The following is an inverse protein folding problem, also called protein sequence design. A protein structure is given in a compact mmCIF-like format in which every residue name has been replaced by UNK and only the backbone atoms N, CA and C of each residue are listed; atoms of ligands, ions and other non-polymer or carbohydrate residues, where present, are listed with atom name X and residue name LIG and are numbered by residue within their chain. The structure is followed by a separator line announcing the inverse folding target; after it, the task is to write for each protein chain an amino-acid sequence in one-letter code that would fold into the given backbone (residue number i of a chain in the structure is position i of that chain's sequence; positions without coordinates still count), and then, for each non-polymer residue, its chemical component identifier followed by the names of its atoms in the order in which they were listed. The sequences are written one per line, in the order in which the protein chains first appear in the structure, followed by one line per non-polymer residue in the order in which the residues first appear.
data_IF_819861918753
#
_entry.id   IF_819861918753
#
_cell.length_a   1.000
_cell.length_b   1.000
_cell.length_c   1.000
_cell.angle_alpha   90.00
_cell.angle_beta   90.00
_cell.angle_gamma   90.00
#
_symmetry.space_group_name_H-M   'P 1'
#
loop_
_entity.id
_entity.type
_entity.pdbx_description
1 polymer ?
#
# COMPACT_ATOMS: atom_id res chain seq x y z
N UNK A 1 -19.24 30.77 -5.22
CA UNK A 1 -19.06 29.28 -5.08
C UNK A 1 -19.03 28.57 -6.21
N UNK A 2 -17.71 28.11 -6.92
CA UNK A 2 -17.13 27.25 -7.64
C UNK A 2 -17.17 26.21 -7.23
N UNK A 3 -18.05 24.99 -8.68
CA UNK A 3 -17.92 24.42 -8.42
C UNK A 3 -17.04 22.84 -8.26
N UNK A 4 -16.57 22.52 -7.73
CA UNK A 4 -15.54 21.37 -7.32
C UNK A 4 -15.74 20.41 -8.25
N UNK A 5 -16.89 19.90 -8.77
CA UNK A 5 -17.84 18.66 -8.94
C UNK A 5 -16.95 17.60 -9.59
N UNK A 6 -15.48 17.69 -10.05
CA UNK A 6 -14.60 16.74 -11.05
C UNK A 6 -13.82 16.13 -10.68
N UNK A 7 -13.32 15.98 -9.69
CA UNK A 7 -12.84 14.74 -8.99
C UNK A 7 -13.39 13.34 -8.65
N UNK A 8 -13.35 12.47 -9.97
CA UNK A 8 -14.53 11.21 -9.88
C UNK A 8 -14.05 10.29 -8.66
N UNK A 9 -15.37 9.98 -8.43
CA UNK A 9 -15.56 9.57 -6.84
C UNK A 9 -15.16 7.73 -6.50
N UNK A 10 -13.58 7.84 -7.16
CA UNK A 10 -12.97 6.69 -7.22
C UNK A 10 -11.92 6.47 -6.07
N UNK A 11 -12.53 6.45 -4.76
CA UNK A 11 -11.77 6.37 -3.36
C UNK A 11 -10.82 5.19 -3.64
N UNK A 12 -9.76 4.81 -4.51
CA UNK A 12 -9.08 3.84 -4.17
C UNK A 12 -8.06 3.44 -3.45
N UNK A 13 -8.40 4.50 -2.19
CA UNK A 13 -7.46 4.15 -0.86
C UNK A 13 -8.32 5.51 0.44
N UNK A 14 -8.13 5.11 1.25
CA UNK A 14 -8.13 6.45 2.50
C UNK A 14 -6.91 6.32 2.81
N UNK A 15 -6.96 7.97 2.34
CA UNK A 15 -5.18 8.38 2.84
C UNK A 15 -5.36 9.26 4.04
N UNK A 16 -3.88 8.80 5.18
CA UNK A 16 -3.66 9.08 6.59
C UNK A 16 -2.45 9.59 6.52
N UNK A 17 -2.47 10.15 7.39
CA UNK A 17 -1.12 11.59 7.33
C UNK A 17 -1.26 11.61 9.10
N UNK A 18 -1.02 10.85 10.24
CA UNK A 18 -1.32 11.20 11.09
C UNK A 18 0.40 11.30 11.45
N UNK A 19 0.91 11.70 12.61
CA UNK A 19 1.97 11.93 13.64
C UNK A 19 2.19 10.90 14.38
N UNK A 20 1.24 10.11 14.69
CA UNK A 20 1.33 8.35 15.78
C UNK A 20 2.03 7.85 15.05
N UNK A 21 2.00 8.28 13.93
CA UNK A 21 2.55 6.91 12.52
C UNK A 21 4.07 7.63 12.08
N UNK A 22 4.68 8.68 12.65
CA UNK A 22 5.75 9.10 12.37
C UNK A 22 6.72 8.11 12.42
N UNK A 23 7.46 7.72 11.92
CA UNK A 23 8.56 6.78 11.49
C UNK A 23 8.66 5.58 12.35
N UNK A 24 7.45 4.86 11.88
CA UNK A 24 6.75 3.74 12.00
C UNK A 24 7.53 2.82 11.44
N UNK A 25 7.99 1.41 11.94
CA UNK A 25 8.19 0.43 11.45
C UNK A 25 7.26 -0.46 10.75
N UNK A 26 7.45 -1.10 9.87
CA UNK A 26 6.67 -2.05 9.40
C UNK A 26 6.12 -3.29 10.24
N UNK A 27 6.95 -3.41 11.03
CA UNK A 27 6.80 -4.21 12.36
C UNK A 27 5.87 -3.52 13.50
N UNK A 28 5.85 -2.34 13.92
CA UNK A 28 4.93 -1.69 14.28
C UNK A 28 3.97 -1.17 13.98
N UNK A 29 3.33 -1.37 12.49
CA UNK A 29 2.16 -1.30 11.94
C UNK A 29 1.36 -2.69 11.96
N UNK A 30 2.12 -3.69 11.66
CA UNK A 30 1.99 -4.90 11.78
C UNK A 30 1.39 -5.31 13.26
N UNK A 31 1.85 -4.95 14.58
CA UNK A 31 1.92 -4.98 15.88
C UNK A 31 0.49 -3.99 16.54
N UNK A 32 0.31 -2.70 15.67
CA UNK A 32 -0.53 -1.74 15.32
C UNK A 32 -2.28 -2.64 15.09
N UNK A 33 -2.19 -3.24 13.80
CA UNK A 33 -3.12 -3.71 12.99
C UNK A 33 -3.68 -4.96 13.95
N UNK A 34 -2.40 -5.82 14.40
CA UNK A 34 -2.80 -7.42 15.37
C UNK A 34 -3.48 -6.71 16.51
N UNK A 35 -3.54 -5.79 16.98
CA UNK A 35 -4.03 -5.24 18.45
C UNK A 35 -5.51 -4.27 17.99
N UNK A 36 -5.93 -4.09 17.49
CA UNK A 36 -6.79 -3.48 16.64
C UNK A 36 -8.32 -4.46 16.69
N UNK A 37 -9.47 -3.94 16.80
CA UNK A 37 -10.82 -3.87 16.72
C UNK A 37 -11.25 -4.60 15.49
N UNK A 38 -11.99 -5.62 15.78
CA UNK A 38 -11.81 -6.28 14.32
C UNK A 38 -12.64 -5.16 12.73
N UNK A 39 -13.30 -4.33 13.89
CA UNK A 39 -13.96 -3.18 13.04
C UNK A 39 -13.40 -2.16 12.24
N UNK A 40 -11.72 -2.29 12.88
CA UNK A 40 -10.46 -1.88 12.39
C UNK A 40 -9.33 -1.65 12.18
N UNK A 41 -9.50 -3.51 11.23
CA UNK A 41 -8.72 -4.40 10.90
C UNK A 41 -8.38 -4.00 9.53
N UNK A 42 -7.35 -3.66 8.93
CA UNK A 42 -7.20 -3.80 7.11
C UNK A 42 -6.50 -4.13 6.87
N UNK A 43 -6.32 -5.04 5.47
CA UNK A 43 -5.93 -5.55 5.13
C UNK A 43 -3.90 -5.71 4.36
N UNK A 44 -4.02 -4.35 4.05
CA UNK A 44 -3.00 -4.25 3.54
C UNK A 44 -2.45 -2.45 3.70
N UNK A 45 -1.69 -1.87 3.49
CA UNK A 45 -0.94 -0.57 3.12
C UNK A 45 -0.27 -0.35 2.57
N UNK A 46 0.13 1.07 1.77
CA UNK A 46 0.83 1.12 0.35
C UNK A 46 1.55 2.49 1.74
N UNK A 47 2.53 2.46 2.12
CA UNK A 47 3.69 3.44 2.82
C UNK A 47 4.26 4.22 1.97
N UNK A 48 4.45 5.41 2.47
CA UNK A 48 4.99 7.04 1.77
C UNK A 48 6.17 6.89 2.46
N UNK A 49 7.11 6.57 2.49
CA UNK A 49 8.38 6.50 2.83
C UNK A 49 9.80 7.79 2.69
N UNK A 50 10.52 7.69 3.40
CA UNK A 50 11.92 8.59 2.72
C UNK A 50 12.30 7.92 1.62
N UNK A 51 12.16 6.62 1.64
CA UNK A 51 12.48 6.28 -0.40
C UNK A 51 11.27 6.84 -1.36
N UNK A 52 10.09 6.37 -0.86
CA UNK A 52 9.35 6.61 -2.18
C UNK A 52 9.43 8.69 -2.39
N UNK A 53 9.51 8.91 -0.90
CA UNK A 53 9.82 10.35 -1.41
C UNK A 53 11.57 10.88 -1.92
N UNK A 54 12.20 10.29 -2.13
CA UNK A 54 13.49 10.21 -2.41
C UNK A 54 13.71 10.14 -4.27
N UNK A 55 13.38 9.35 -4.54
CA UNK A 55 13.17 8.35 -6.00
C UNK A 55 12.57 8.39 -7.04
N UNK A 56 13.15 8.91 -8.16
CA UNK A 56 12.13 9.20 -9.00
C UNK A 56 10.97 8.75 -9.42
N UNK A 57 11.09 7.46 -9.11
CA UNK A 57 9.69 6.32 -9.81
C UNK A 57 8.85 6.28 -8.82
N UNK A 58 8.65 6.90 -7.09
CA UNK A 58 8.44 6.95 -6.36
C UNK A 58 7.78 5.81 -5.76
N UNK A 59 8.21 4.90 -5.14
CA UNK A 59 7.60 3.34 -5.30
C UNK A 59 7.57 3.40 -3.76
N UNK A 60 6.06 3.55 -3.68
CA UNK A 60 5.42 3.04 -1.94
C UNK A 60 5.76 1.51 -1.67
N UNK A 61 6.04 1.57 -0.34
CA UNK A 61 6.00 0.41 0.42
C UNK A 61 4.85 -0.46 0.22
N UNK A 62 4.83 -1.65 -0.18
CA UNK A 62 3.36 -2.32 -0.45
C UNK A 62 3.44 -3.61 1.20
N UNK A 63 2.57 -3.22 2.32
CA UNK A 63 2.93 -4.02 3.46
C UNK A 63 1.29 -4.92 3.39
N UNK A 64 1.62 -5.90 3.54
CA UNK A 64 0.51 -7.11 4.36
C UNK A 64 0.30 -7.41 5.35
N UNK A 65 -1.18 -7.48 5.56
CA UNK A 65 -1.16 -6.73 6.91
C UNK A 65 -2.17 -8.59 7.74
N UNK A 66 -2.67 -9.02 6.49
CA UNK A 66 -3.46 -10.26 6.65
C UNK A 66 -3.26 -11.92 6.46
N UNK A 67 -2.20 -11.98 5.29
CA UNK A 67 -2.49 -13.40 5.00
C UNK A 67 -0.75 -13.92 5.34
N UNK A 68 0.17 -12.76 5.38
CA UNK A 68 1.46 -13.33 5.83
C UNK A 68 2.13 -11.61 6.14
N UNK A 69 1.51 -11.09 7.19
CA UNK A 69 1.83 -9.50 8.32
C UNK A 69 3.35 -9.56 8.20
N UNK A 70 3.63 -8.32 7.19
CA UNK A 70 4.68 -7.83 7.31
C UNK A 70 5.70 -8.19 6.41
N UNK A 71 5.13 -9.28 5.18
CA UNK A 71 5.86 -9.07 3.71
C UNK A 71 5.51 -7.93 3.12
N UNK A 72 6.31 -7.40 2.30
CA UNK A 72 6.38 -5.97 1.87
C UNK A 72 7.31 -5.77 0.52
N UNK A 73 7.00 -5.34 -0.39
CA UNK A 73 8.01 -4.66 -1.69
C UNK A 73 7.06 -3.38 -1.97
N UNK A 74 7.92 -3.24 -3.12
CA UNK A 74 7.68 -2.16 -3.61
C UNK A 74 7.44 -1.67 -5.04
N UNK A 75 6.09 -0.69 -4.82
CA UNK A 75 5.10 -0.18 -6.07
C UNK A 75 5.54 0.93 -6.44
N UNK A 76 6.56 1.05 -7.85
CA UNK A 76 6.12 2.42 -8.41
C UNK A 76 4.64 3.31 -8.93
N UNK A 77 4.62 4.34 -8.78
CA UNK A 77 3.31 5.12 -8.30
C UNK A 77 2.60 4.42 -9.83
N UNK A 78 3.55 4.28 -11.07
CA UNK A 78 2.37 4.14 -12.03
C UNK A 78 1.77 2.67 -12.38
N UNK A 79 2.40 1.63 -11.23
CA UNK A 79 1.35 0.46 -10.85
C UNK A 79 0.83 0.49 -9.73
N UNK A 80 0.59 1.27 -9.37
CA UNK A 80 -0.11 1.62 -7.43
C UNK A 80 -1.46 1.42 -8.22
N UNK A 81 -2.41 1.69 -9.55
CA UNK A 81 -3.64 2.06 -9.89
C UNK A 81 -4.31 0.58 -10.23
N UNK A 82 -3.08 -0.52 -10.78
CA UNK A 82 -3.34 -1.80 -10.96
C UNK A 82 -3.37 -2.73 -9.75
N UNK A 83 -2.26 -2.59 -8.95
CA UNK A 83 -2.30 -3.53 -7.94
C UNK A 83 -3.41 -2.99 -6.85
N UNK A 84 -3.46 -1.96 -6.64
CA UNK A 84 -4.67 -1.78 -5.48
C UNK A 84 -6.26 -1.74 -5.72
N UNK A 85 -6.04 -1.74 -7.24
CA UNK A 85 -7.63 -2.18 -8.25
C UNK A 85 -7.79 -3.63 -7.44
N UNK A 86 -6.81 -4.86 -7.73
CA UNK A 86 -6.64 -6.27 -8.14
C UNK A 86 -7.16 -6.54 -6.70
N UNK A 87 -6.33 -6.28 -5.48
CA UNK A 87 -6.25 -6.04 -4.28
C UNK A 87 -7.67 -6.20 -3.64
N UNK A 88 -8.29 -4.82 -4.05
CA UNK A 88 -9.21 -4.53 -3.27
C UNK A 88 -10.52 -5.08 -3.54
N UNK A 89 -10.30 -5.87 -4.81
CA UNK A 89 -11.69 -6.49 -5.42
C UNK A 89 -11.00 -8.29 -5.08
N UNK A 90 -10.17 -8.87 -4.16
CA UNK A 90 -9.52 -9.67 -4.58
C UNK A 90 -9.66 -11.15 -5.61
N UNK A 91 -9.13 -10.06 -6.58
CA UNK A 91 -8.64 -10.35 -8.53
C UNK A 91 -7.21 -11.48 -8.10
N UNK A 92 -6.46 -10.97 -7.56
CA UNK A 92 -5.37 -11.40 -7.18
C UNK A 92 -5.07 -11.25 -5.21
N UNK A 93 -3.98 -11.95 -4.74
CA UNK A 93 -3.55 -12.16 -3.58
C UNK A 93 -2.18 -11.25 -3.82
N UNK A 94 -1.93 -10.95 -2.13
CA UNK A 94 -0.44 -9.93 -1.85
C UNK A 94 0.48 -10.75 -2.35
N UNK A 95 0.49 -12.24 -1.95
CA UNK A 95 1.55 -12.85 -2.32
C UNK A 95 1.63 -12.66 -4.18
N UNK A 96 1.07 -13.10 -4.64
CA UNK A 96 0.71 -13.12 -6.25
C UNK A 96 2.16 -11.82 -6.75
N UNK A 97 1.30 -10.26 -5.88
CA UNK A 97 2.89 -9.41 -6.62
C UNK A 97 3.99 -9.33 -5.97
N UNK A 98 3.86 -9.71 -4.58
CA UNK A 98 5.14 -9.97 -4.15
C UNK A 98 6.21 -10.96 -4.47
N UNK A 99 5.70 -11.89 -5.11
CA UNK A 99 6.31 -12.82 -6.03
C UNK A 99 6.73 -12.83 -7.25
N UNK A 100 5.98 -11.75 -7.66
CA UNK A 100 6.61 -10.95 -8.93
C UNK A 100 7.39 -9.86 -8.95
N UNK A 101 8.34 -9.73 -7.82
CA UNK A 101 9.13 -8.83 -7.91
C UNK A 101 10.67 -8.85 -8.21
N UNK A 102 11.57 -7.96 -9.11
CA UNK A 102 12.39 -8.01 -9.46
C UNK A 102 13.44 -8.16 -8.43
N UNK A 103 14.78 -8.53 -8.51
CA UNK A 103 15.90 -8.44 -7.64
C UNK A 103 16.15 -7.28 -6.83
N UNK A 104 15.16 -6.26 -6.80
CA UNK A 104 15.38 -5.08 -5.85
C UNK A 104 14.17 -5.29 -5.29
N UNK A 105 13.25 -5.98 -5.30
CA UNK A 105 12.30 -5.95 -4.62
C UNK A 105 10.92 -5.25 -4.57
N UNK A 106 11.20 -5.05 -6.41
CA UNK A 106 10.02 -3.75 -6.84
C UNK A 106 9.53 -4.69 -7.43
N UNK A 107 8.11 -4.60 -7.82
CA UNK A 107 7.16 -4.56 -8.57
C UNK A 107 7.14 -4.19 -9.68
N UNK A 108 6.94 -4.62 -11.17
CA UNK A 108 7.41 -4.00 -12.48
C UNK A 108 6.31 -4.42 -13.28
N UNK A 109 5.51 -5.23 -13.09
CA UNK A 109 4.64 -5.92 -13.63
C UNK A 109 4.66 -7.10 -14.11
N UNK A 110 3.82 -8.23 -14.28
CA UNK A 110 3.67 -9.26 -14.63
C UNK A 110 4.64 -9.82 -16.07
N UNK A 111 5.07 -10.15 -16.74
CA UNK A 111 5.92 -10.77 -17.81
C UNK A 111 5.00 -11.52 -18.44
#
# INVERSE_FOLDING_TARGET
MENLSRIGDYRMATFVSDTVYAGATVQQLVDADATADIDYKVFYLFVVDTKTLADDEHPLLAVDLDTEPGRSFRVPVQFYADVSANLSIANMDFADFADAVDATGTYRGFD
#
